data_IF_095336144132
#
_entry.id   IF_095336144132
#
_cell.length_a   1.000
_cell.length_b   1.000
_cell.length_c   1.000
_cell.angle_alpha   90.00
_cell.angle_beta   90.00
_cell.angle_gamma   90.00
#
_symmetry.space_group_name_H-M   'P 1'
#
loop_
_entity.id
_entity.type
_entity.pdbx_description
1 polymer ?
#
# COMPACT_ATOMS: atom_id res chain seq x y z
N UNK A 1 20.48 18.65 -32.90
CA UNK A 1 19.40 19.63 -32.98
C UNK A 1 18.45 18.76 -31.77
N UNK A 2 18.87 19.62 -30.93
CA UNK A 2 18.25 18.64 -29.06
C UNK A 2 16.95 19.15 -29.06
N UNK A 3 15.83 18.40 -29.28
CA UNK A 3 14.44 18.87 -28.62
C UNK A 3 14.55 18.26 -27.13
N UNK A 4 14.65 19.47 -26.18
CA UNK A 4 14.78 19.52 -24.70
C UNK A 4 13.31 18.98 -24.68
N UNK A 5 12.98 17.86 -24.04
CA UNK A 5 11.45 17.41 -23.54
C UNK A 5 11.45 18.83 -21.94
N UNK A 6 11.09 19.50 -22.07
CA UNK A 6 11.24 20.02 -20.59
C UNK A 6 9.87 19.26 -19.89
N UNK A 7 10.39 18.96 -18.56
CA UNK A 7 9.58 18.56 -17.75
C UNK A 7 8.18 19.79 -17.17
N UNK A 8 6.88 19.34 -17.08
CA UNK A 8 6.27 20.74 -16.92
C UNK A 8 6.71 20.68 -15.48
N UNK A 9 6.12 22.44 -15.40
CA UNK A 9 6.38 22.96 -13.71
C UNK A 9 5.05 22.63 -12.97
N UNK A 10 5.44 22.58 -11.64
CA UNK A 10 4.44 22.49 -10.05
C UNK A 10 3.28 23.03 -11.03
N UNK A 11 3.30 24.21 -11.45
CA UNK A 11 2.02 25.10 -11.35
C UNK A 11 0.97 24.40 -12.28
N UNK A 12 1.35 23.90 -13.62
CA UNK A 12 1.29 23.80 -14.66
C UNK A 12 0.07 22.56 -14.62
N UNK A 13 0.17 21.54 -13.48
CA UNK A 13 0.16 20.15 -12.79
C UNK A 13 -1.00 20.62 -11.65
N UNK A 14 -1.75 21.72 -11.36
CA UNK A 14 -2.52 21.97 -10.40
C UNK A 14 -4.37 22.33 -11.34
N UNK A 15 -3.75 22.38 -12.29
CA UNK A 15 -5.37 22.57 -13.29
C UNK A 15 -5.34 21.72 -14.50
N UNK A 16 -4.97 20.41 -14.48
CA UNK A 16 -5.21 19.41 -15.31
C UNK A 16 -5.84 18.03 -14.48
N UNK A 17 -7.37 18.26 -13.89
CA UNK A 17 -8.58 17.52 -13.92
C UNK A 17 -9.35 18.05 -14.73
N UNK A 18 -9.43 17.50 -16.11
CA UNK A 18 -10.47 17.51 -16.75
C UNK A 18 -11.77 16.71 -16.40
N UNK A 19 -12.18 17.89 -16.14
CA UNK A 19 -14.10 17.53 -15.60
C UNK A 19 -14.79 16.56 -16.79
N UNK A 20 -14.32 16.35 -17.79
CA UNK A 20 -14.54 15.49 -18.86
C UNK A 20 -13.74 14.78 -19.65
N UNK A 21 -14.01 13.43 -18.82
CA UNK A 21 -13.64 12.10 -19.45
C UNK A 21 -14.81 11.75 -20.73
N UNK A 22 -14.59 11.44 -21.84
CA UNK A 22 -14.95 11.41 -23.07
C UNK A 22 -16.18 10.14 -22.75
N UNK A 23 -17.24 10.19 -23.47
CA UNK A 23 -18.17 9.06 -23.46
C UNK A 23 -17.94 7.40 -23.29
N UNK A 24 -17.00 7.24 -22.47
CA UNK A 24 -16.78 5.91 -21.91
C UNK A 24 -17.59 5.54 -20.74
N UNK A 25 -17.96 4.31 -20.20
CA UNK A 25 -19.25 4.02 -19.82
C UNK A 25 -18.01 3.71 -18.20
N UNK A 26 -17.85 4.62 -17.36
CA UNK A 26 -17.65 4.53 -15.54
C UNK A 26 -17.69 3.35 -15.81
N UNK A 27 -16.17 2.39 -15.02
CA UNK A 27 -16.17 0.96 -14.83
C UNK A 27 -17.11 0.23 -13.77
N UNK A 28 -17.72 -0.88 -13.50
CA UNK A 28 -18.49 -1.33 -12.86
C UNK A 28 -18.37 -0.79 -11.34
N UNK A 29 -17.13 -1.12 -10.84
CA UNK A 29 -17.27 -1.15 -9.44
C UNK A 29 -17.25 0.29 -8.80
N UNK A 30 -17.87 1.11 -10.01
CA UNK A 30 -18.42 2.47 -9.45
C UNK A 30 -19.24 2.86 -9.50
N UNK A 31 -20.66 1.58 -9.90
CA UNK A 31 -21.91 1.95 -9.89
C UNK A 31 -22.80 2.19 -8.89
N UNK A 32 -21.79 1.79 -7.55
CA UNK A 32 -22.89 2.61 -6.80
C UNK A 32 -21.93 3.83 -6.23
N UNK A 33 -21.17 4.43 -6.83
CA UNK A 33 -20.56 5.34 -6.12
C UNK A 33 -21.52 6.88 -5.90
N UNK A 34 -21.38 7.35 -4.16
CA UNK A 34 -21.68 8.52 -4.13
C UNK A 34 -21.58 9.12 -4.79
N UNK A 35 -22.46 10.27 -4.90
CA UNK A 35 -22.34 11.35 -5.49
C UNK A 35 -22.08 13.13 -4.86
N UNK A 36 -21.87 12.57 -3.61
CA UNK A 36 -22.15 14.13 -2.30
C UNK A 36 -20.84 14.82 -2.43
N UNK A 37 -20.79 15.63 -2.01
CA UNK A 37 -19.51 16.33 -2.19
C UNK A 37 -18.38 16.56 -1.26
N UNK A 38 -18.88 15.67 -0.33
CA UNK A 38 -17.99 14.81 0.77
C UNK A 38 -17.04 13.25 0.50
N UNK A 39 -17.82 12.99 -0.60
CA UNK A 39 -17.32 11.86 -0.75
C UNK A 39 -16.23 12.66 -2.07
N UNK A 40 -16.92 13.21 -2.85
CA UNK A 40 -16.08 13.62 -3.92
C UNK A 40 -15.00 14.49 -3.30
N UNK A 41 -14.63 14.68 -2.51
CA UNK A 41 -13.60 15.80 -1.92
C UNK A 41 -12.55 14.59 -1.48
N UNK A 42 -13.65 13.34 -0.66
CA UNK A 42 -12.25 12.17 -0.09
C UNK A 42 -11.70 11.72 -1.43
N UNK A 43 -12.55 10.82 -1.94
CA UNK A 43 -11.88 10.17 -3.36
C UNK A 43 -10.77 11.25 -3.88
N UNK A 44 -11.34 12.45 -4.23
CA UNK A 44 -10.07 13.15 -5.00
C UNK A 44 -8.40 13.72 -4.02
N UNK A 45 -9.22 13.02 -2.55
CA UNK A 45 -7.60 13.26 -2.05
C UNK A 45 -7.37 12.19 -1.76
N UNK A 46 -7.85 10.96 -1.73
CA UNK A 46 -7.23 9.91 -2.04
C UNK A 46 -6.47 9.76 -3.34
N UNK A 47 -6.91 9.89 -4.29
CA UNK A 47 -6.59 10.02 -5.61
C UNK A 47 -4.98 10.59 -6.34
N UNK A 48 -5.25 12.09 -5.26
CA UNK A 48 -3.94 12.22 -5.32
C UNK A 48 -2.91 11.87 -4.80
N UNK A 49 -3.13 11.06 -3.49
CA UNK A 49 -2.31 10.58 -2.88
C UNK A 49 -1.86 9.32 -3.28
N UNK A 50 -2.31 8.70 -3.93
CA UNK A 50 -1.95 7.56 -4.62
C UNK A 50 -1.31 7.73 -5.97
N UNK A 51 -1.39 8.56 -6.76
CA UNK A 51 -0.65 9.19 -8.03
C UNK A 51 0.73 9.89 -7.21
N UNK A 52 0.48 11.05 -5.95
CA UNK A 52 1.69 11.10 -5.52
C UNK A 52 2.78 10.38 -5.16
N UNK A 53 2.17 8.87 -4.74
CA UNK A 53 3.35 7.90 -3.99
C UNK A 53 3.75 7.46 -5.47
N UNK A 54 2.74 7.28 -6.18
CA UNK A 54 3.08 6.25 -7.77
C UNK A 54 4.31 7.25 -8.01
N UNK A 55 4.27 8.56 -8.28
CA UNK A 55 5.35 9.23 -9.17
C UNK A 55 6.57 9.83 -7.91
N UNK A 56 6.32 9.76 -6.74
CA UNK A 56 7.57 10.33 -5.73
C UNK A 56 8.77 9.32 -6.07
N UNK A 57 7.93 7.54 -5.71
CA UNK A 57 8.37 6.76 -5.72
C UNK A 57 8.81 5.98 -7.21
N UNK A 58 8.51 6.38 -8.14
CA UNK A 58 8.65 5.86 -9.71
C UNK A 58 8.23 4.70 -10.00
N UNK A 59 7.15 4.51 -9.94
CA UNK A 59 6.07 3.14 -9.48
C UNK A 59 6.05 2.81 -10.73
N UNK A 60 5.86 3.61 -11.79
CA UNK A 60 5.66 2.85 -13.50
C UNK A 60 7.02 2.90 -14.28
N UNK A 61 7.94 3.18 -13.81
CA UNK A 61 9.44 2.83 -14.67
C UNK A 61 9.31 1.83 -14.48
N UNK A 62 9.58 1.66 -16.03
CA UNK A 62 9.22 -0.49 -16.74
C UNK A 62 8.13 -1.29 -16.57
N UNK A 63 7.51 -0.95 -15.61
CA UNK A 63 5.93 -1.31 -15.32
C UNK A 63 5.27 -1.21 -16.01
N UNK A 64 4.53 -2.69 -16.73
CA UNK A 64 3.24 -2.76 -17.91
C UNK A 64 2.18 -3.64 -17.87
N UNK A 65 2.73 -4.57 -16.33
CA UNK A 65 1.62 -5.57 -15.86
C UNK A 65 1.71 -5.07 -14.45
N UNK A 66 0.69 -5.51 -13.71
CA UNK A 66 0.48 -5.16 -11.75
C UNK A 66 -0.13 -6.79 -11.87
N UNK A 67 0.39 -6.98 -10.80
CA UNK A 67 -0.42 -7.84 -9.54
C UNK A 67 -1.00 -7.30 -8.57
N UNK A 68 -2.34 -7.34 -8.09
CA UNK A 68 -3.00 -6.65 -7.49
C UNK A 68 -3.37 -7.44 -6.41
N UNK A 69 -2.52 -7.53 -5.09
CA UNK A 69 -3.05 -8.38 -3.96
C UNK A 69 -4.31 -8.16 -3.16
N UNK A 70 -5.43 -8.28 -3.73
CA UNK A 70 -6.75 -8.45 -2.84
C UNK A 70 -7.35 -9.26 -1.62
N UNK A 71 -6.84 -8.83 -0.67
CA UNK A 71 -7.36 -9.93 0.96
C UNK A 71 -8.87 -9.74 1.18
N UNK A 72 -9.78 -8.92 0.58
CA UNK A 72 -11.16 -8.96 0.92
C UNK A 72 -11.01 -8.01 2.23
N UNK A 73 -10.26 -6.70 2.63
CA UNK A 73 -10.28 -6.19 3.88
C UNK A 73 -10.42 -4.55 3.18
N UNK A 74 -10.48 -4.00 3.40
CA UNK A 74 -11.23 -2.20 3.42
C UNK A 74 -9.91 -1.18 2.55
N UNK A 75 -8.93 -1.88 3.08
CA UNK A 75 -7.82 -1.14 2.56
C UNK A 75 -7.43 -2.15 1.04
N UNK A 76 -7.51 -3.28 0.87
CA UNK A 76 -7.31 -4.04 -0.67
C UNK A 76 -8.55 -3.97 -1.23
N UNK A 77 -9.79 -3.66 -1.50
CA UNK A 77 -10.74 -2.99 -2.31
C UNK A 77 -10.58 -1.49 -2.64
N UNK A 78 -10.34 -0.49 -1.18
CA UNK A 78 -9.89 0.73 -1.66
C UNK A 78 -8.76 0.89 -2.67
N UNK A 79 -7.62 0.12 -2.56
CA UNK A 79 -6.48 0.06 -3.36
C UNK A 79 -7.04 -0.13 -4.98
N UNK A 80 -8.28 -0.98 -5.12
CA UNK A 80 -8.14 -1.99 -6.52
C UNK A 80 -9.20 -0.65 -6.75
N UNK A 81 -10.29 -0.24 -6.24
CA UNK A 81 -11.11 0.94 -6.89
C UNK A 81 -10.15 2.39 -7.33
N UNK A 82 -9.14 2.95 -6.15
CA UNK A 82 -8.40 3.64 -6.35
C UNK A 82 -7.45 3.78 -8.20
N UNK A 83 -7.17 2.65 -7.89
CA UNK A 83 -5.97 2.42 -9.24
C UNK A 83 -6.92 2.18 -10.57
N UNK A 84 -7.96 1.77 -10.97
CA UNK A 84 -8.78 1.58 -11.51
C UNK A 84 -9.61 2.90 -11.86
N UNK A 85 -9.55 3.76 -10.93
CA UNK A 85 -10.03 5.16 -11.15
C UNK A 85 -9.10 6.46 -12.09
N UNK A 86 -7.66 5.79 -11.50
CA UNK A 86 -6.31 6.34 -12.24
C UNK A 86 -6.35 5.75 -13.61
N UNK A 87 -6.69 4.30 -13.95
CA UNK A 87 -7.09 3.88 -15.79
C UNK A 87 -7.61 4.37 -16.27
N UNK A 88 -8.91 4.53 -15.27
CA UNK A 88 -9.94 5.24 -16.34
C UNK A 88 -9.89 6.42 -16.87
N UNK A 89 -9.08 7.14 -15.96
CA UNK A 89 -8.65 8.44 -16.39
C UNK A 89 -7.52 8.60 -17.18
N UNK A 90 -7.16 7.65 -17.81
CA UNK A 90 -5.47 7.36 -18.44
C UNK A 90 -4.31 7.62 -18.01
N UNK A 91 -4.55 7.93 -16.41
CA UNK A 91 -3.63 8.19 -15.51
C UNK A 91 -2.62 7.39 -15.19
N UNK A 92 -2.59 5.73 -15.32
CA UNK A 92 -2.37 5.04 -14.83
C UNK A 92 -2.47 3.49 -16.43
N UNK A 93 -0.87 3.94 -17.40
CA UNK A 93 -0.44 3.00 -18.38
C UNK A 93 -0.24 1.78 -18.07
N UNK A 94 -1.08 1.01 -17.32
CA UNK A 94 -0.45 -0.82 -16.65
C UNK A 94 -1.31 -1.42 -16.88
N UNK A 95 -1.64 -2.50 -17.22
CA UNK A 95 -2.57 -3.53 -16.83
C UNK A 95 -2.73 -4.21 -15.76
N UNK A 96 -3.99 -4.56 -15.01
CA UNK A 96 -4.05 -4.85 -13.77
C UNK A 96 -4.60 -6.11 -13.50
N UNK A 97 -4.40 -6.87 -13.23
CA UNK A 97 -4.79 -8.61 -12.79
C UNK A 97 -4.96 -8.57 -11.14
N UNK A 98 -6.02 -9.11 -10.50
CA UNK A 98 -6.64 -9.16 -9.76
C UNK A 98 -5.97 -10.49 -8.92
N UNK A 99 -5.42 -10.68 -7.57
CA UNK A 99 -5.44 -11.95 -7.29
C UNK A 99 -5.75 -11.77 -5.62
N UNK A 100 -6.83 -12.38 -5.66
CA UNK A 100 -6.92 -13.33 -4.26
C UNK A 100 -6.04 -14.89 -3.94
N UNK A 101 -5.89 -14.77 -2.57
CA UNK A 101 -5.06 -15.88 -2.02
C UNK A 101 -5.85 -16.30 -0.92
N UNK A 102 -6.63 -17.58 -1.07
CA UNK A 102 -6.94 -17.89 -0.42
C UNK A 102 -6.19 -19.10 0.53
N UNK A 103 -5.95 -18.60 1.89
CA UNK A 103 -4.74 -19.41 2.96
C UNK A 103 -5.30 -20.77 3.62
N UNK A 104 -6.76 -21.09 2.98
CA UNK A 104 -7.16 -22.40 4.05
C UNK A 104 -7.88 -21.87 5.37
N UNK A 105 -7.77 -20.62 5.64
CA UNK A 105 -8.45 -20.20 6.96
C UNK A 105 -9.34 -20.85 7.11
N UNK A 106 -10.25 -21.26 8.58
CA UNK A 106 -11.59 -21.86 8.98
C UNK A 106 -12.56 -20.38 8.61
N UNK A 107 -13.55 -20.96 8.19
CA UNK A 107 -14.87 -19.86 7.78
C UNK A 107 -14.28 -19.12 6.93
N UNK A 108 -13.54 -18.64 6.03
CA UNK A 108 -13.34 -17.97 5.03
C UNK A 108 -14.18 -18.11 3.80
N UNK A 109 -15.06 -16.91 3.89
CA UNK A 109 -16.54 -16.71 3.10
C UNK A 109 -15.94 -16.97 1.62
N UNK A 110 -15.28 -18.32 1.03
CA UNK A 110 -14.80 -18.39 -0.69
C UNK A 110 -15.29 -17.64 -1.40
N UNK A 111 -16.66 -17.49 -1.48
CA UNK A 111 -17.65 -17.07 -2.63
C UNK A 111 -17.40 -15.65 -2.49
N UNK A 112 -17.42 -15.13 -1.70
CA UNK A 112 -17.45 -13.42 -1.75
C UNK A 112 -16.77 -12.75 -2.52
N UNK A 113 -15.13 -12.79 -2.48
CA UNK A 113 -14.44 -11.85 -3.72
C UNK A 113 -14.30 -12.37 -4.92
N UNK A 114 -14.39 -13.79 -5.21
CA UNK A 114 -14.80 -14.17 -6.67
C UNK A 114 -15.70 -13.63 -7.15
N UNK A 115 -17.25 -13.97 -6.31
CA UNK A 115 -18.41 -13.35 -7.16
C UNK A 115 -18.51 -12.14 -7.29
N UNK A 116 -17.82 -10.95 -6.28
CA UNK A 116 -17.58 -9.87 -6.22
C UNK A 116 -16.71 -9.32 -7.77
N UNK A 117 -15.36 -10.00 -7.61
CA UNK A 117 -14.78 -9.73 -8.81
C UNK A 117 -15.25 -10.05 -10.22
N UNK A 118 -15.94 -11.28 -10.32
CA UNK A 118 -16.46 -11.23 -11.68
C UNK A 118 -17.38 -10.30 -11.82
N UNK A 119 -18.50 -9.96 -10.57
CA UNK A 119 -19.85 -9.01 -10.85
C UNK A 119 -19.19 -7.49 -11.34
N UNK A 120 -18.12 -7.28 -11.21
CA UNK A 120 -17.01 -6.22 -11.63
C UNK A 120 -16.55 -5.90 -12.99
N UNK A 121 -16.16 -7.18 -13.58
CA UNK A 121 -15.95 -7.30 -14.96
C UNK A 121 -14.06 -7.29 -14.59
N UNK A 122 -13.52 -7.87 -13.73
CA UNK A 122 -11.96 -7.47 -13.25
C UNK A 122 -11.07 -8.50 -13.63
N UNK A 123 -10.17 -8.75 -14.71
CA UNK A 123 -9.17 -9.95 -15.00
C UNK A 123 -8.94 -10.19 -13.68
N UNK A 124 -8.60 -11.63 -12.90
CA UNK A 124 -8.48 -12.08 -11.82
C UNK A 124 -8.06 -13.21 -12.02
N UNK A 125 -7.66 -13.66 -10.61
CA UNK A 125 -6.99 -15.19 -10.32
C UNK A 125 -7.74 -15.19 -9.12
N UNK A 126 -8.09 -16.33 -8.38
CA UNK A 126 -8.29 -16.80 -7.02
C UNK A 126 -7.48 -18.47 -7.06
N UNK A 127 -6.77 -17.98 -6.01
CA UNK A 127 -5.20 -19.04 -5.46
C UNK A 127 -6.16 -19.60 -4.04
N UNK A 128 -6.14 -21.00 -4.03
CA UNK A 128 -5.93 -21.65 -3.54
C UNK A 128 -4.93 -22.22 -2.43
N UNK A 129 -4.09 -22.26 -1.42
CA UNK A 129 -2.91 -22.70 -0.88
C UNK A 129 -3.21 -23.11 0.57
N UNK A 130 -3.39 -24.13 1.33
CA UNK A 130 -3.58 -24.43 2.40
C UNK A 130 -1.92 -24.09 3.14
N UNK A 131 -2.13 -22.64 3.71
CA UNK A 131 -0.61 -22.17 4.39
C UNK A 131 -0.81 -21.79 5.97
N UNK A 132 -2.70 -22.42 6.44
CA UNK A 132 -2.82 -21.90 7.53
C UNK A 132 -2.19 -23.20 8.39
N UNK A 133 -2.60 -24.49 7.66
CA UNK A 133 -2.67 -25.97 8.31
C UNK A 133 -1.07 -25.84 8.81
N UNK A 134 -0.10 -25.57 7.78
CA UNK A 134 1.64 -24.79 7.77
C UNK A 134 1.98 -24.31 8.69
N UNK A 135 1.01 -23.20 9.07
CA UNK A 135 1.48 -22.03 10.41
C UNK A 135 1.35 -22.62 11.51
N UNK A 136 0.10 -23.81 11.28
CA UNK A 136 0.05 -24.21 12.89
C UNK A 136 1.06 -25.31 13.20
N UNK A 137 1.35 -26.12 12.11
CA UNK A 137 1.96 -27.05 12.47
C UNK A 137 3.57 -26.58 12.62
N UNK A 138 4.12 -25.14 12.07
CA UNK A 138 4.95 -25.35 12.33
C UNK A 138 5.81 -24.16 13.75
N UNK A 139 4.45 -23.82 14.14
CA UNK A 139 4.73 -22.37 15.33
C UNK A 139 4.20 -22.99 16.55
N UNK A 140 5.28 -23.14 17.20
CA UNK A 140 5.11 -23.74 18.62
C UNK A 140 3.51 -23.53 19.52
N UNK A 141 3.00 -23.99 20.61
CA UNK A 141 2.20 -23.36 21.17
C UNK A 141 2.30 -22.15 22.17
N UNK A 142 2.05 -20.62 21.94
CA UNK A 142 2.24 -19.32 22.27
C UNK A 142 3.28 -18.67 21.34
N UNK A 143 3.44 -19.31 19.60
CA UNK A 143 4.51 -18.05 19.33
C UNK A 143 3.64 -17.54 18.52
N UNK A 144 4.29 -16.10 17.51
CA UNK A 144 3.21 -15.39 16.19
C UNK A 144 3.16 -16.07 15.20
N UNK A 145 1.87 -16.64 14.65
CA UNK A 145 1.56 -16.95 13.59
C UNK A 145 1.36 -16.20 12.20
N UNK A 146 2.02 -14.61 12.82
CA UNK A 146 1.59 -13.93 11.10
C UNK A 146 3.39 -13.77 10.86
N UNK A 147 4.31 -13.84 11.08
CA UNK A 147 5.47 -14.11 10.52
C UNK A 147 5.58 -15.24 9.62
N UNK A 148 5.12 -15.74 9.91
CA UNK A 148 5.79 -17.36 9.16
C UNK A 148 4.25 -17.58 7.97
N UNK A 149 2.80 -16.58 8.71
CA UNK A 149 1.86 -16.36 7.68
C UNK A 149 1.70 -15.29 6.22
N UNK A 150 2.67 -14.20 7.16
CA UNK A 150 2.84 -13.36 5.89
C UNK A 150 4.01 -14.14 5.11
N UNK A 151 5.27 -14.86 5.53
CA UNK A 151 6.57 -15.06 4.48
C UNK A 151 5.61 -15.68 3.42
N UNK A 152 4.65 -17.03 3.74
CA UNK A 152 4.07 -17.90 3.15
C UNK A 152 3.33 -17.39 1.62
N UNK A 153 2.51 -16.57 2.57
CA UNK A 153 1.57 -15.48 2.24
C UNK A 153 2.30 -14.79 0.50
N UNK A 154 3.71 -14.10 1.08
CA UNK A 154 4.46 -13.28 0.06
C UNK A 154 4.78 -13.97 -0.82
N UNK A 155 5.42 -15.03 -0.56
CA UNK A 155 6.52 -16.21 -1.42
C UNK A 155 5.22 -16.96 -2.57
N UNK A 156 3.60 -16.74 -1.99
CA UNK A 156 2.82 -17.41 -3.14
C UNK A 156 2.57 -16.04 -4.18
N UNK A 157 2.44 -15.02 -3.61
CA UNK A 157 1.83 -14.12 -4.50
C UNK A 157 2.98 -13.50 -5.64
N UNK A 158 4.31 -13.38 -4.91
CA UNK A 158 5.54 -13.79 -5.80
C UNK A 158 5.03 -14.66 -7.18
N UNK A 159 5.48 -16.10 -6.59
CA UNK A 159 5.12 -16.69 -7.85
C UNK A 159 3.95 -16.61 -8.55
N UNK A 160 2.48 -16.26 -8.36
CA UNK A 160 1.01 -15.90 -8.78
C UNK A 160 2.05 -14.67 -9.76
N UNK A 161 3.04 -13.63 -9.29
CA UNK A 161 2.74 -12.39 -9.94
C UNK A 161 3.85 -12.82 -11.42
N UNK A 162 4.60 -13.82 -11.09
CA UNK A 162 5.49 -14.29 -12.83
C UNK A 162 5.05 -15.19 -13.45
N UNK A 163 3.65 -16.05 -12.83
CA UNK A 163 2.79 -17.08 -13.69
C UNK A 163 1.49 -15.78 -14.49
N UNK A 164 1.55 -15.04 -14.25
CA UNK A 164 0.80 -14.05 -14.75
C UNK A 164 1.18 -12.96 -15.66
N UNK A 165 2.86 -13.45 -15.74
CA UNK A 165 3.46 -12.11 -16.19
C UNK A 165 3.74 -10.88 -15.59
N UNK A 166 3.82 -10.25 -14.63
CA UNK A 166 3.64 -8.82 -13.64
C UNK A 166 5.03 -8.81 -13.42
N UNK A 167 5.21 -7.45 -13.83
CA UNK A 167 6.68 -6.97 -13.33
C UNK A 167 6.28 -6.17 -11.38
N UNK A 168 5.35 -6.37 -11.09
CA UNK A 168 5.16 -5.93 -9.63
C UNK A 168 3.98 -6.45 -9.34
N UNK A 169 3.95 -6.66 -7.68
CA UNK A 169 2.91 -7.24 -6.91
C UNK A 169 2.57 -5.91 -6.03
N UNK A 170 0.96 -5.37 -5.86
CA UNK A 170 0.92 -4.40 -5.46
C UNK A 170 -0.16 -4.84 -4.32
N UNK A 171 0.39 -3.95 -3.49
CA UNK A 171 -0.67 -4.19 -1.99
C UNK A 171 -0.97 -2.96 -1.21
N UNK A 172 -2.25 -3.19 -0.48
CA UNK A 172 -2.87 -2.23 -0.19
C UNK A 172 -2.37 -1.89 1.33
N UNK A 173 -1.20 -1.65 1.42
CA UNK A 173 -0.38 -0.93 2.56
C UNK A 173 -0.76 0.79 2.92
N UNK A 174 -1.52 1.18 3.92
CA UNK A 174 -1.24 2.34 4.06
C UNK A 174 -0.11 3.64 5.34
N UNK A 175 -0.46 4.74 4.94
CA UNK A 175 0.15 5.30 6.07
C UNK A 175 1.05 4.57 7.52
N UNK A 176 -0.63 4.59 8.24
CA UNK A 176 -0.54 4.00 9.69
C UNK A 176 0.12 2.74 9.20
N UNK A 177 0.06 1.52 8.50
CA UNK A 177 1.58 0.20 8.35
C UNK A 177 2.35 0.79 8.20
N UNK A 178 3.00 1.71 7.31
CA UNK A 178 4.02 2.28 7.30
C UNK A 178 4.75 2.59 8.70
N UNK A 179 4.03 3.73 9.25
CA UNK A 179 4.73 4.30 10.57
C UNK A 179 4.58 2.94 11.99
N UNK A 180 3.26 2.12 11.93
CA UNK A 180 3.22 1.24 12.79
C UNK A 180 4.30 0.15 12.72
N UNK A 181 5.16 0.16 11.16
CA UNK A 181 6.23 -0.97 10.89
C UNK A 181 7.67 -0.17 11.01
N UNK A 182 7.64 1.35 11.41
CA UNK A 182 8.41 2.50 11.66
C UNK A 182 8.97 1.87 13.26
N UNK A 183 7.62 2.20 14.36
CA UNK A 183 8.05 2.13 15.38
C UNK A 183 7.86 0.79 15.93
N UNK A 184 7.60 -0.49 15.44
CA UNK A 184 8.22 -1.95 15.52
C UNK A 184 9.76 -1.63 15.46
N UNK A 185 10.45 -1.61 14.70
CA UNK A 185 11.67 -1.20 14.10
C UNK A 185 12.77 -0.61 14.75
N UNK A 186 11.81 0.50 15.41
CA UNK A 186 12.75 1.49 16.22
C UNK A 186 12.62 0.90 17.71
N UNK A 187 11.57 0.77 18.20
CA UNK A 187 11.50 0.22 20.01
C UNK A 187 12.15 -1.23 19.51
N UNK A 188 11.77 -2.06 18.86
CA UNK A 188 12.11 -3.61 19.39
C UNK A 188 13.24 -3.87 18.08
N UNK A 189 13.41 -3.27 16.87
CA UNK A 189 14.71 -3.11 16.08
C UNK A 189 15.85 -3.26 16.16
N UNK A 190 15.65 -1.95 16.91
CA UNK A 190 17.46 -0.63 16.84
C UNK A 190 17.37 -0.19 15.63
N UNK A 191 16.09 0.02 14.81
CA UNK A 191 16.69 0.51 13.66
C UNK A 191 15.41 1.37 13.23
N UNK A 192 16.55 2.45 12.22
CA UNK A 192 15.73 3.36 11.60
C UNK A 192 15.03 3.08 10.08
N UNK A 193 14.02 2.21 10.48
CA UNK A 193 13.66 1.13 9.23
C UNK A 193 12.14 1.12 9.03
N UNK A 194 11.61 1.61 8.07
CA UNK A 194 10.33 1.43 7.71
C UNK A 194 9.92 -0.03 6.29
N UNK A 195 8.42 -0.05 6.08
CA UNK A 195 7.80 -0.61 5.03
C UNK A 195 8.26 0.37 3.96
N UNK A 196 9.06 0.07 2.94
CA UNK A 196 9.57 0.99 1.69
C UNK A 196 7.77 1.10 0.86
N UNK A 197 8.25 2.28 0.38
CA UNK A 197 6.88 2.28 -0.84
C UNK A 197 6.72 1.51 -2.09
N UNK A 198 7.86 1.34 -2.37
CA UNK A 198 8.51 1.16 -3.45
C UNK A 198 9.84 -0.10 -2.88
N UNK A 199 9.54 -1.64 -3.24
CA UNK A 199 10.82 -2.67 -2.90
C UNK A 199 11.06 -3.43 -4.17
N UNK A 200 12.37 -3.60 -4.16
CA UNK A 200 12.99 -5.59 -5.22
C UNK A 200 12.68 -6.12 -4.13
N UNK A 201 12.34 -7.25 -4.84
CA UNK A 201 11.94 -8.22 -3.53
C UNK A 201 13.65 -9.16 -3.81
N UNK A 202 13.75 -9.58 -3.09
CA UNK A 202 15.24 -10.74 -2.96
C UNK A 202 15.92 -11.27 -4.17
N UNK A 203 15.05 -11.53 -4.81
CA UNK A 203 15.25 -12.47 -6.06
C UNK A 203 15.24 -11.41 -7.02
N UNK A 204 15.56 -10.41 -7.03
CA UNK A 204 15.64 -9.04 -7.63
C UNK A 204 15.17 -9.10 -9.21
N UNK A 205 13.77 -9.80 -9.53
CA UNK A 205 12.67 -9.80 -10.22
C UNK A 205 11.25 -8.91 -9.95
N UNK A 206 11.35 -9.42 -9.42
CA UNK A 206 9.68 -8.49 -8.91
C UNK A 206 9.49 -6.96 -7.91
N UNK A 207 8.97 -5.91 -8.44
CA UNK A 207 8.71 -4.88 -7.45
C UNK A 207 7.54 -5.40 -6.72
N UNK A 208 7.75 -4.58 -5.18
CA UNK A 208 6.59 -4.43 -4.34
C UNK A 208 6.01 -3.09 -4.16
N UNK A 209 4.95 -2.75 -4.38
CA UNK A 209 4.36 -1.37 -4.53
C UNK A 209 3.32 -1.11 -3.83
N UNK A 210 3.50 -0.16 -2.89
CA UNK A 210 1.93 0.05 -2.00
C UNK A 210 1.95 1.88 -1.95
N UNK A 211 0.70 2.12 -3.11
CA UNK A 211 0.82 3.30 -3.99
C UNK A 211 -0.23 4.20 -2.42
N UNK A 212 -0.75 3.51 -1.31
CA UNK A 212 -1.37 3.98 -0.59
C UNK A 212 -0.55 4.30 0.94
N UNK A 213 0.79 4.43 -0.15
CA UNK A 213 1.58 4.88 1.28
C UNK A 213 1.20 5.84 1.77
N UNK A 214 0.81 6.64 1.23
CA UNK A 214 0.11 8.52 1.65
C UNK A 214 -1.45 8.11 2.63
N UNK A 215 -1.79 7.58 2.45
CA UNK A 215 -3.37 7.27 2.44
C UNK A 215 -3.37 6.68 3.99
N UNK A 216 -4.51 7.87 4.79
CA UNK A 216 -4.88 7.50 5.86
C UNK A 216 -5.71 6.53 6.41
N UNK A 217 -6.01 5.83 6.90
CA UNK A 217 -6.52 4.66 7.66
C UNK A 217 -7.92 5.02 7.76
N UNK A 218 -8.25 6.04 8.08
CA UNK A 218 -9.79 6.49 8.91
C UNK A 218 -10.16 6.93 7.40
N UNK A 219 -9.42 7.21 6.08
CA UNK A 219 -9.85 7.75 4.81
C UNK A 219 -10.41 6.49 4.30
N UNK A 220 -9.59 5.80 4.07
CA UNK A 220 -9.70 4.35 3.54
C UNK A 220 -10.74 4.05 4.22
N UNK A 221 -11.24 3.80 5.51
CA UNK A 221 -12.32 3.17 5.96
C UNK A 221 -13.78 3.83 5.44
N UNK A 222 -13.91 5.28 5.70
CA UNK A 222 -14.81 6.06 5.04
C UNK A 222 -15.50 5.75 3.52
N UNK A 223 -13.76 5.68 2.46
CA UNK A 223 -13.87 5.49 1.74
C UNK A 223 -14.28 3.84 0.99
N UNK A 224 -14.08 2.74 1.81
CA UNK A 224 -14.89 1.71 1.44
C UNK A 224 -16.11 1.48 2.08
N UNK A 225 -16.26 2.21 3.67
CA UNK A 225 -17.96 2.14 3.75
C UNK A 225 -18.92 2.67 2.80
N UNK A 226 -18.43 3.94 2.49
CA UNK A 226 -19.25 4.56 1.20
C UNK A 226 -19.06 3.86 -0.17
N UNK A 227 -18.63 3.30 -0.83
CA UNK A 227 -18.22 2.21 -1.83
C UNK A 227 -19.12 1.09 -1.71
N UNK A 228 -19.51 0.91 -0.35
CA UNK A 228 -20.27 -0.56 0.01
C UNK A 228 -19.37 -1.83 -0.62
N UNK A 229 -18.20 -1.81 -0.06
CA UNK A 229 -17.33 -3.03 -0.06
C UNK A 229 -17.54 -4.35 0.15
N UNK A 230 -18.09 -5.65 -0.01
CA UNK A 230 -18.35 -6.47 0.51
C UNK A 230 -16.98 -7.13 0.89
N UNK A 231 -16.51 -6.32 2.52
CA UNK A 231 -15.56 -6.80 3.44
C UNK A 231 -15.84 -8.06 4.14
N UNK A 232 -14.21 -8.70 3.90
CA UNK A 232 -14.04 -9.93 4.82
C UNK A 232 -13.59 -9.69 5.75
N UNK A 233 -14.43 -10.10 7.21
CA UNK A 233 -13.66 -9.76 8.53
C UNK A 233 -12.47 -10.40 8.75
N UNK A 234 -11.58 -9.61 9.49
CA UNK A 234 -9.73 -10.19 9.92
C UNK A 234 -10.04 -10.80 10.98
N UNK A 235 -10.53 -11.62 11.37
CA UNK A 235 -10.77 -12.32 12.81
C UNK A 235 -10.45 -14.03 12.79
N UNK A 236 -10.10 -13.84 11.13
CA UNK A 236 -10.19 -15.46 10.68
C UNK A 236 -8.79 -16.43 11.50
N UNK A 237 -8.03 -15.59 11.82
CA UNK A 237 -6.52 -16.21 11.88
C UNK A 237 -6.21 -16.46 13.80
N UNK A 238 -7.40 -16.28 14.37
CA UNK A 238 -7.64 -17.41 15.71
C UNK A 238 -6.28 -16.76 16.67
N UNK A 239 -4.94 -16.50 16.28
CA UNK A 239 -4.18 -15.97 16.95
C UNK A 239 -4.32 -15.06 18.22
N UNK A 240 -3.67 -15.27 19.51
CA UNK A 240 -2.78 -14.16 20.16
C UNK A 240 -2.42 -12.62 19.27
N UNK A 241 -2.05 -12.43 18.03
CA UNK A 241 -1.46 -11.95 17.79
C UNK A 241 -1.63 -10.47 17.62
N UNK A 242 -0.66 -9.29 17.54
CA UNK A 242 -1.04 -7.88 17.78
C UNK A 242 -0.51 -7.43 18.45
N UNK A 243 -0.56 -7.57 19.45
CA UNK A 243 -0.35 -7.14 20.58
C UNK A 243 0.81 -6.06 20.50
N UNK A 244 1.90 -6.29 20.24
CA UNK A 244 3.19 -5.30 19.75
C UNK A 244 2.61 -4.36 18.36
N UNK A 245 1.82 -4.65 17.32
CA UNK A 245 1.17 -3.98 16.34
C UNK A 245 -0.06 -3.06 16.75
N UNK A 246 -0.83 -3.54 17.47
CA UNK A 246 -1.80 -2.65 17.82
C UNK A 246 -1.69 -1.90 19.40
N UNK A 247 -0.46 -2.45 20.15
CA UNK A 247 -0.01 -1.25 20.93
C UNK A 247 0.51 -0.38 19.57
N UNK A 248 1.41 -0.11 18.83
CA UNK A 248 1.72 0.85 17.99
C UNK A 248 0.78 1.88 17.44
N UNK A 249 -0.26 0.94 17.09
CA UNK A 249 -2.01 1.62 16.44
C UNK A 249 -2.45 2.37 17.95
N UNK A 250 -2.51 1.93 18.67
CA UNK A 250 -2.94 2.48 19.83
C UNK A 250 -2.68 3.77 19.88
N UNK A 251 -0.72 3.49 20.34
CA UNK A 251 -0.30 4.93 20.42
C UNK A 251 -0.14 5.87 19.44
N UNK A 252 -0.06 5.44 18.12
CA UNK A 252 -0.07 6.33 16.92
C UNK A 252 -1.43 6.88 16.99
N UNK A 253 -2.99 6.62 17.47
CA UNK A 253 -4.22 6.68 17.49
C UNK A 253 -4.38 8.01 18.71
N UNK A 254 -3.28 7.23 19.96
CA UNK A 254 -3.85 8.71 20.98
C UNK A 254 -2.59 9.78 20.73
N UNK A 255 -1.36 9.84 20.19
CA UNK A 255 -0.78 10.84 19.31
C UNK A 255 -1.56 11.74 18.60
N UNK A 256 -2.15 11.15 17.68
CA UNK A 256 -3.10 11.50 16.70
C UNK A 256 -3.77 12.53 17.41
N UNK A 257 -4.91 12.34 18.36
CA UNK A 257 -5.88 12.55 19.08
C UNK A 257 -5.38 13.48 20.05
N UNK A 258 -4.08 13.49 20.75
CA UNK A 258 -3.41 14.87 21.33
C UNK A 258 -2.84 15.86 20.91
N UNK A 259 -2.88 15.49 19.47
CA UNK A 259 -1.58 16.42 18.20
C UNK A 259 -2.45 16.11 16.97
N UNK A 260 -3.33 16.74 16.72
CA UNK A 260 -3.92 16.10 15.25
C UNK A 260 -2.36 16.54 14.04
N UNK A 261 -2.48 16.21 13.16
CA UNK A 261 -1.52 15.94 12.32
C UNK A 261 -0.22 15.65 12.52
N UNK A 262 -0.01 15.14 13.27
CA UNK A 262 1.46 13.66 13.55
C UNK A 262 1.60 12.53 12.72
N UNK A 263 0.52 12.09 12.38
CA UNK A 263 0.74 10.74 11.70
C UNK A 263 1.39 11.93 10.50
N UNK A 264 0.84 12.57 9.90
CA UNK A 264 1.32 13.22 8.43
C UNK A 264 2.80 13.86 8.77
N UNK A 265 3.29 14.26 9.48
CA UNK A 265 4.33 14.65 10.18
C UNK A 265 5.29 14.08 10.46
N UNK A 266 4.89 12.53 11.10
CA UNK A 266 6.07 11.14 11.56
C UNK A 266 6.65 10.50 9.54
N UNK A 267 5.17 10.50 8.70
CA UNK A 267 5.43 9.89 7.46
C UNK A 267 6.78 11.01 7.15
N UNK A 268 6.40 12.17 6.62
CA UNK A 268 6.87 13.01 6.21
C UNK A 268 8.76 12.71 7.09
N UNK A 269 8.94 12.86 7.93
CA UNK A 269 9.67 12.51 8.75
C UNK A 269 10.70 11.71 7.77
N UNK A 270 10.70 10.20 7.57
CA UNK A 270 10.91 9.35 7.18
C UNK A 270 11.57 9.90 5.96
N UNK A 271 10.60 10.79 4.89
CA UNK A 271 11.52 11.02 3.44
C UNK A 271 12.15 12.10 3.87
N UNK A 272 12.51 12.85 5.08
CA UNK A 272 13.43 13.76 5.24
C UNK A 272 14.84 13.58 6.30
N UNK A 273 15.49 12.88 6.26
CA UNK A 273 16.64 12.57 6.57
C UNK A 273 18.24 13.30 6.61
N UNK A 274 18.19 13.79 7.51
CA UNK A 274 19.78 14.56 7.73
C UNK A 274 21.00 13.43 8.38
N UNK A 275 21.54 13.41 7.26
CA UNK A 275 22.93 12.16 7.36
C UNK A 275 23.96 12.36 8.58
N UNK A 276 24.34 14.01 8.47
CA UNK A 276 25.30 14.22 9.63
C UNK A 276 24.75 14.51 11.19
N UNK A 277 23.19 14.19 11.01
CA UNK A 277 22.52 14.04 12.40
C UNK A 277 22.05 12.99 13.27
N UNK A 278 22.59 11.95 12.15
CA UNK A 278 22.25 10.37 12.56
C UNK A 278 23.63 9.71 12.92
N UNK A 279 23.39 9.20 13.53
CA UNK A 279 24.89 7.87 13.93
C UNK A 279 25.42 6.85 13.40
N UNK A 280 25.21 7.20 12.07
CA UNK A 280 25.43 6.34 11.18
C UNK A 280 27.34 6.66 10.12
N UNK A 281 28.18 6.38 10.85
CA UNK A 281 29.78 7.04 10.01
C UNK A 281 29.45 5.91 8.57
N UNK A 282 28.73 5.26 8.28
CA UNK A 282 28.81 5.33 6.64
C UNK A 282 28.07 5.77 5.81
N UNK A 283 27.17 6.56 6.49
CA UNK A 283 26.29 7.17 5.80
C UNK A 283 26.86 8.54 6.49
N UNK A 284 27.68 8.92 6.83
CA UNK A 284 27.96 10.02 7.12
C UNK A 284 29.52 10.23 7.46
N UNK A 285 30.68 11.04 6.68
CA UNK A 285 32.14 10.53 7.36
C UNK A 285 32.21 11.56 8.41
N UNK A 286 31.81 11.12 9.73
CA UNK A 286 32.51 12.07 10.93
C UNK A 286 33.29 12.21 11.08
N UNK A 287 34.50 11.40 10.31
CA UNK A 287 36.13 11.81 10.78
C UNK A 287 36.52 12.88 9.92
N UNK A 288 36.04 13.69 9.06
CA UNK A 288 36.26 14.34 7.84
C UNK A 288 35.52 15.56 8.66
N UNK A 289 35.18 15.66 9.81
CA UNK A 289 34.93 16.93 10.61
C UNK A 289 35.59 17.50 11.38
N UNK A 290 36.31 18.82 10.84
CA UNK A 290 37.06 19.71 11.06
C UNK A 290 36.68 21.42 11.30
N UNK A 291 37.07 22.14 12.23
CA UNK A 291 36.99 23.34 12.75
C UNK A 291 37.72 24.18 11.79
N UNK A 292 37.37 25.01 10.48
CA UNK A 292 38.48 25.60 9.80
C UNK A 292 38.50 27.04 10.83
N UNK A 293 39.59 27.29 10.82
CA UNK A 293 40.26 28.54 11.27
C UNK A 293 39.48 30.10 11.04
N UNK A 294 38.69 30.45 12.22
CA UNK A 294 38.19 31.76 11.39
C UNK A 294 39.72 32.62 11.07
N UNK A 295 39.76 33.15 10.05
CA UNK A 295 40.43 34.16 9.72
C UNK A 295 40.43 35.46 10.25
#
# INVERSE_FOLDING_TARGET
MDIAIQSPTKADLEDLVPDQAGDDVMHPIFAKMPSSVSFNKLRKRLLRQVRQAIEDFGMLKGQKRWLIGVSGGKDSYSLLALLMDLQWRGLLPVELVVCNLDQGQPNFPKHVLPDYLSSIGVRHRIEYRDTYSIVKEKVPAGGTYCALCSRLRRGNLYRIAREEGCDALVLGHHREDILETFFMNFFHGGRLATMPAKLLNDEGDLMVLRPLAYAAEDDLAKFAAAMEFPIIPCDLCGSQDGLERNAMKAMLSDIERRMPGRKDTMLRALGHVNPSHLLDPKLFDFQSLFAEPKA
#
